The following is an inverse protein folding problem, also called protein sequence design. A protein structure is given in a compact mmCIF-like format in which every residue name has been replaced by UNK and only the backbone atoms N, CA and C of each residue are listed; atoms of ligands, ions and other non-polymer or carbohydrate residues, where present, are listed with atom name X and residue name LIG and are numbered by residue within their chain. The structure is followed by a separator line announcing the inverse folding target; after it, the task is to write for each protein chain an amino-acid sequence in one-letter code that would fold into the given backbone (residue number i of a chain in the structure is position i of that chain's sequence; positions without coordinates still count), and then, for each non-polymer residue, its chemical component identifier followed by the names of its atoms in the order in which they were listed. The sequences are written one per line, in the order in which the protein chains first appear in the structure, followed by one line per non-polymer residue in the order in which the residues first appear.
data_IF_911915406888
#
_entry.id   IF_911915406888
#
_cell.length_a   1.000
_cell.length_b   1.000
_cell.length_c   1.000
_cell.angle_alpha   90.00
_cell.angle_beta   90.00
_cell.angle_gamma   90.00
#
_symmetry.space_group_name_H-M   'P 1'
#
loop_
_entity.id
_entity.type
_entity.pdbx_description
1 polymer ?
#
# COMPACT_ATOMS: atom_id res chain seq x y z
N UNK A 1 30.18 -49.18 23.22
CA UNK A 1 31.18 -48.80 22.99
C UNK A 1 31.53 -47.46 21.77
N UNK A 2 31.98 -46.71 22.33
CA UNK A 2 31.99 -45.21 20.97
C UNK A 2 32.78 -45.77 19.56
N UNK A 3 32.19 -45.21 18.97
CA UNK A 3 32.85 -45.34 17.31
C UNK A 3 33.98 -44.42 17.11
N UNK A 4 35.00 -44.64 16.58
CA UNK A 4 36.08 -43.39 16.43
C UNK A 4 35.06 -42.67 15.25
N UNK A 5 33.98 -42.72 14.91
CA UNK A 5 33.74 -41.76 14.39
C UNK A 5 32.86 -40.68 14.91
N UNK A 6 32.24 -41.14 16.05
CA UNK A 6 31.29 -40.24 16.77
C UNK A 6 31.64 -39.05 16.83
N UNK A 7 32.56 -38.35 17.13
CA UNK A 7 33.25 -36.79 16.71
C UNK A 7 32.91 -36.46 15.62
N UNK A 8 33.12 -36.79 14.50
CA UNK A 8 33.15 -36.58 13.41
C UNK A 8 31.10 -36.47 12.98
N UNK A 9 30.58 -37.38 13.59
CA UNK A 9 29.12 -37.46 13.35
C UNK A 9 28.72 -36.10 13.98
N UNK A 10 29.27 -35.81 15.58
CA UNK A 10 28.58 -34.79 15.94
C UNK A 10 29.25 -33.18 15.54
N UNK A 11 30.33 -33.65 14.69
CA UNK A 11 30.72 -31.98 13.66
C UNK A 11 29.68 -32.14 12.69
N UNK A 12 29.45 -32.98 11.76
CA UNK A 12 28.67 -33.13 10.42
C UNK A 12 26.96 -32.67 11.16
N UNK A 13 26.85 -33.45 11.77
CA UNK A 13 25.56 -33.06 12.24
C UNK A 13 25.12 -31.14 12.98
N UNK A 14 26.12 -30.88 13.79
CA UNK A 14 26.22 -29.51 14.09
C UNK A 14 26.32 -28.07 12.72
N UNK A 15 27.44 -28.67 11.80
CA UNK A 15 27.28 -27.86 10.68
C UNK A 15 26.17 -27.99 9.64
N UNK A 16 25.06 -29.21 9.51
CA UNK A 16 24.09 -29.69 8.68
C UNK A 16 23.19 -28.88 9.40
N UNK A 17 23.13 -28.46 10.64
CA UNK A 17 22.04 -27.95 11.34
C UNK A 17 22.11 -26.28 11.23
N UNK A 18 22.88 -26.03 11.25
CA UNK A 18 23.48 -24.49 11.41
C UNK A 18 23.73 -23.81 10.10
N UNK A 19 24.34 -24.68 8.58
CA UNK A 19 24.12 -24.17 7.35
C UNK A 19 23.43 -24.45 6.55
N UNK A 20 21.96 -25.68 7.21
CA UNK A 20 21.43 -26.05 6.13
C UNK A 20 19.32 -26.36 6.54
N UNK A 21 19.68 -26.86 7.85
CA UNK A 21 17.81 -27.03 8.58
C UNK A 21 17.46 -25.19 9.01
N UNK A 22 18.44 -24.98 10.06
CA UNK A 22 17.75 -23.52 10.92
C UNK A 22 17.46 -22.95 9.57
N UNK A 23 18.72 -22.02 8.71
CA UNK A 23 18.38 -21.05 7.71
C UNK A 23 16.98 -21.59 7.03
N UNK A 24 16.85 -22.85 6.60
CA UNK A 24 15.56 -23.46 5.67
C UNK A 24 14.32 -23.20 6.18
N UNK A 25 14.18 -24.00 7.69
CA UNK A 25 13.30 -23.65 8.42
C UNK A 25 12.51 -22.39 8.69
N UNK A 26 13.61 -21.41 8.84
CA UNK A 26 13.30 -19.81 9.05
C UNK A 26 12.73 -18.74 7.91
N UNK A 27 13.26 -19.48 6.81
CA UNK A 27 12.39 -19.52 5.60
C UNK A 27 11.81 -20.00 5.00
N UNK A 28 11.03 -20.96 5.70
CA UNK A 28 9.57 -21.95 5.19
C UNK A 28 9.10 -21.13 6.19
N UNK A 29 9.45 -20.99 7.21
CA UNK A 29 7.70 -19.85 8.55
C UNK A 29 7.87 -18.14 7.87
N UNK A 30 9.60 -17.72 7.32
CA UNK A 30 8.81 -16.40 7.05
C UNK A 30 8.18 -16.26 6.05
N UNK A 31 7.92 -17.14 4.91
CA UNK A 31 7.05 -17.36 3.94
C UNK A 31 6.00 -17.74 4.22
N UNK A 32 5.58 -19.08 4.97
CA UNK A 32 4.13 -19.03 5.19
C UNK A 32 3.64 -17.21 6.43
N UNK A 33 4.25 -16.79 6.94
CA UNK A 33 4.00 -15.54 7.41
C UNK A 33 3.69 -15.09 6.56
N UNK A 34 4.38 -14.59 5.71
CA UNK A 34 4.38 -13.69 4.57
C UNK A 34 2.93 -13.98 3.48
N UNK A 35 2.73 -15.08 3.25
CA UNK A 35 1.51 -15.78 2.42
C UNK A 35 0.38 -15.09 3.48
N UNK A 36 0.15 -15.50 4.73
CA UNK A 36 -0.83 -15.00 5.79
C UNK A 36 -0.97 -13.30 5.40
N UNK A 37 -0.12 -12.57 6.36
CA UNK A 37 -0.15 -11.19 5.69
C UNK A 37 -0.44 -10.95 4.62
N UNK A 38 -0.53 -11.14 3.00
CA UNK A 38 -0.58 -10.95 2.14
C UNK A 38 -2.33 -11.66 2.21
N UNK A 39 -2.54 -12.75 2.14
CA UNK A 39 -3.71 -12.86 2.27
C UNK A 39 -4.89 -12.15 2.92
N UNK A 40 -4.59 -11.60 4.08
CA UNK A 40 -5.25 -10.48 5.14
C UNK A 40 -5.15 -9.23 4.60
N UNK A 41 -3.84 -8.21 3.84
CA UNK A 41 -3.50 -7.45 3.29
C UNK A 41 -4.98 -7.04 2.21
N UNK A 42 -5.05 -8.40 1.61
CA UNK A 42 -5.88 -8.39 0.35
C UNK A 42 -7.31 -8.49 0.51
N UNK A 43 -7.82 -9.19 2.03
CA UNK A 43 -9.19 -9.19 2.50
C UNK A 43 -10.02 -7.36 2.46
N UNK A 44 -8.59 -6.47 3.36
CA UNK A 44 -9.11 -5.96 4.21
C UNK A 44 -8.74 -4.35 2.59
N UNK A 45 -8.66 -4.83 1.56
CA UNK A 45 -8.50 -3.76 0.63
C UNK A 45 -9.22 -4.07 -0.27
N UNK A 46 -9.62 -5.15 -0.29
CA UNK A 46 -11.12 -5.89 -0.87
C UNK A 46 -12.26 -5.07 -0.20
N UNK A 47 -12.24 -5.23 0.81
CA UNK A 47 -13.25 -4.76 1.62
C UNK A 47 -13.83 -3.50 1.56
N UNK A 48 -12.64 -2.57 1.56
CA UNK A 48 -12.40 -1.06 1.57
C UNK A 48 -12.67 -0.38 0.13
N UNK A 49 -12.11 -1.26 -0.91
CA UNK A 49 -12.73 -1.18 -1.96
C UNK A 49 -14.44 -0.94 -2.38
N UNK A 50 -14.72 -2.57 -1.65
CA UNK A 50 -16.12 -2.08 -1.85
C UNK A 50 -17.23 -1.40 -1.24
N UNK A 51 -16.75 -1.14 -0.20
CA UNK A 51 -17.78 0.20 0.58
C UNK A 51 -17.22 1.25 -0.06
N UNK A 52 -15.67 1.72 -0.82
CA UNK A 52 -15.54 2.56 -1.55
C UNK A 52 -16.58 2.48 -2.86
N UNK A 53 -16.75 1.87 -3.59
CA UNK A 53 -17.39 1.25 -5.20
C UNK A 53 -19.18 1.63 -4.39
N UNK A 54 -19.42 1.42 -3.17
CA UNK A 54 -20.83 1.13 -3.31
C UNK A 54 -21.49 2.45 -2.92
N UNK A 55 -20.69 3.37 -2.59
CA UNK A 55 -20.91 4.66 -1.44
C UNK A 55 -22.32 5.60 -2.65
N UNK A 56 -22.92 5.83 -1.85
CA UNK A 56 -24.40 6.39 -2.97
C UNK A 56 -24.13 7.49 -3.75
N UNK A 57 -24.27 7.26 -4.99
CA UNK A 57 -23.96 8.84 -5.86
C UNK A 57 -24.49 10.20 -5.63
N UNK A 58 -23.67 11.16 -5.74
CA UNK A 58 -24.28 12.15 -5.77
C UNK A 58 -25.19 12.91 -7.04
N UNK A 59 -26.21 13.18 -6.85
CA UNK A 59 -26.94 13.31 -8.41
C UNK A 59 -27.13 14.62 -8.52
N UNK A 60 -27.53 15.41 -9.88
CA UNK A 60 -28.28 16.29 -9.81
C UNK A 60 -27.74 17.71 -9.08
N UNK A 61 -26.18 17.66 -9.04
CA UNK A 61 -25.63 19.09 -8.61
C UNK A 61 -24.53 19.08 -9.21
N UNK A 62 -23.75 20.17 -8.83
CA UNK A 62 -23.03 20.71 -9.78
C UNK A 62 -21.71 20.59 -8.72
N UNK A 63 -20.67 20.17 -8.81
CA UNK A 63 -19.57 19.35 -7.88
C UNK A 63 -18.30 19.94 -8.32
N UNK A 64 -17.97 20.42 -7.64
CA UNK A 64 -16.24 21.02 -7.50
C UNK A 64 -15.41 19.87 -7.19
N UNK A 65 -14.62 19.13 -7.72
CA UNK A 65 -13.31 18.10 -7.39
C UNK A 65 -12.37 18.91 -6.97
N UNK A 66 -11.39 18.78 -5.86
CA UNK A 66 -10.32 19.14 -5.85
C UNK A 66 -9.28 17.85 -5.33
N UNK A 67 -8.09 17.98 -6.05
CA UNK A 67 -6.86 17.54 -5.78
C UNK A 67 -5.82 18.05 -5.07
N UNK A 68 -5.41 18.07 -3.80
CA UNK A 68 -4.65 18.96 -3.21
C UNK A 68 -3.08 18.25 -3.63
N UNK A 69 -2.14 19.57 -3.84
CA UNK A 69 -0.54 19.28 -4.11
C UNK A 69 -0.23 20.70 -3.83
N UNK A 70 0.91 20.32 -2.75
CA UNK A 70 1.64 21.60 -2.19
C UNK A 70 2.51 22.42 -3.71
N UNK A 71 3.24 21.60 -4.12
CA UNK A 71 4.44 21.65 -4.62
C UNK A 71 3.77 22.27 -6.17
N UNK A 72 3.20 21.52 -7.11
CA UNK A 72 2.48 21.67 -8.12
C UNK A 72 1.12 22.41 -8.30
N UNK A 73 0.44 22.69 -7.17
CA UNK A 73 -0.63 23.63 -7.16
C UNK A 73 -1.78 22.50 -6.97
N UNK A 74 -2.87 22.56 -6.21
CA UNK A 74 -3.90 22.09 -6.06
C UNK A 74 -4.43 22.56 -7.30
N UNK A 75 -5.16 21.16 -7.85
CA UNK A 75 -6.01 20.81 -9.37
C UNK A 75 -7.52 21.35 -8.83
N UNK A 76 -8.18 21.84 -9.96
CA UNK A 76 -9.65 21.91 -9.53
C UNK A 76 -10.00 21.31 -11.20
N UNK A 77 -11.39 20.86 -10.48
CA UNK A 77 -12.22 20.09 -11.90
C UNK A 77 -13.76 20.70 -11.68
N UNK A 78 -14.58 21.24 -12.22
CA UNK A 78 -15.80 21.26 -12.09
C UNK A 78 -16.82 20.49 -12.98
N UNK A 79 -17.68 20.19 -12.70
CA UNK A 79 -18.57 19.10 -12.94
C UNK A 79 -20.18 19.57 -13.18
N UNK A 80 -20.81 19.77 -14.38
CA UNK A 80 -22.59 20.13 -13.72
C UNK A 80 -22.82 18.79 -13.68
N UNK A 81 -24.62 19.03 -12.91
CA UNK A 81 -25.33 18.11 -13.04
C UNK A 81 -25.51 16.58 -13.57
N UNK A 82 -24.72 16.67 -14.80
CA UNK A 82 -25.09 15.62 -15.72
C UNK A 82 -23.43 14.77 -15.57
N UNK A 83 -22.44 15.59 -15.04
CA UNK A 83 -21.45 14.79 -14.40
C UNK A 83 -20.82 15.45 -16.22
N UNK A 84 -21.12 16.72 -16.91
CA UNK A 84 -19.84 16.92 -18.00
C UNK A 84 -19.17 17.80 -17.13
N UNK A 85 -17.96 17.84 -17.80
CA UNK A 85 -17.20 18.81 -17.52
C UNK A 85 -17.42 20.05 -18.52
N UNK A 86 -17.02 21.27 -16.64
CA UNK A 86 -16.87 22.88 -17.70
C UNK A 86 -16.00 23.48 -17.11
N UNK A 87 -15.02 23.41 -16.45
CA UNK A 87 -14.12 23.89 -16.25
C UNK A 87 -12.60 23.67 -15.43
N UNK A 88 -11.57 23.69 -15.48
CA UNK A 88 -10.39 23.19 -14.90
C UNK A 88 -9.10 24.37 -14.51
N UNK A 89 -8.63 24.15 -13.58
CA UNK A 89 -7.96 24.96 -12.77
C UNK A 89 -6.69 24.52 -11.86
N UNK A 90 -5.71 25.08 -11.78
CA UNK A 90 -4.67 24.77 -10.91
C UNK A 90 -4.63 26.41 -10.30
N UNK A 91 -4.61 25.55 -8.85
CA UNK A 91 -4.58 26.92 -7.36
C UNK A 91 -3.19 26.45 -7.35
N UNK A 92 -2.84 27.86 -6.08
CA UNK A 92 -1.83 27.48 -5.14
C UNK A 92 -2.18 28.43 -3.96
N UNK A 93 -3.23 27.75 -3.21
CA UNK A 93 -3.62 28.23 -1.91
C UNK A 93 -2.50 28.47 -0.40
N UNK A 94 -1.94 26.73 -0.91
CA UNK A 94 -0.71 26.55 -0.26
C UNK A 94 0.70 27.05 -0.27
N UNK A 95 1.72 27.36 0.68
CA UNK A 95 2.78 27.34 0.59
C UNK A 95 3.86 26.59 -0.74
N UNK A 96 4.65 26.95 -1.14
CA UNK A 96 5.37 28.09 -0.97
C UNK A 96 5.07 29.36 -2.13
N UNK A 97 3.60 29.11 -2.76
CA UNK A 97 3.35 30.08 -3.68
C UNK A 97 2.18 31.34 -2.90
N UNK A 98 1.59 30.55 -2.33
CA UNK A 98 0.54 31.26 -1.56
C UNK A 98 -0.17 32.47 -2.13
N UNK A 99 -0.60 31.98 -3.77
CA UNK A 99 -0.99 32.46 -4.14
C UNK A 99 -2.97 32.62 -4.17
N UNK A 100 -3.23 33.26 -3.17
CA UNK A 100 -4.79 33.28 -2.47
C UNK A 100 -5.89 33.80 -3.21
N UNK A 101 -5.57 35.25 -3.68
CA UNK A 101 -5.95 36.00 -4.71
C UNK A 101 -6.57 35.27 -6.00
N UNK A 102 -5.68 34.58 -6.96
CA UNK A 102 -5.61 33.73 -8.16
C UNK A 102 -6.57 32.50 -7.61
N UNK A 103 -6.63 32.52 -6.55
CA UNK A 103 -7.67 31.04 -6.34
C UNK A 103 -9.58 31.38 -5.59
N UNK A 104 -9.61 32.65 -6.19
CA UNK A 104 -10.87 33.43 -5.73
C UNK A 104 -11.70 33.27 -6.95
#
# INVERSE_FOLDING_TARGET
GSSPADAELALAAADAYARLLAPAVERDVRNALTEQADAQAIRVFGANLKSLLLTPPIRGRVVMGVDPAYRTGCKIAVVDATGKLLEVAVVYPTPPQRRIEEAQ
#
